data_IF_030276886452
#
_entry.id   IF_030276886452
#
_cell.length_a   1.000
_cell.length_b   1.000
_cell.length_c   1.000
_cell.angle_alpha   90.00
_cell.angle_beta   90.00
_cell.angle_gamma   90.00
#
_symmetry.space_group_name_H-M   'P 1'
#
loop_
_entity.id
_entity.type
_entity.pdbx_description
1 polymer ?
#
# COMPACT_ATOMS: atom_id res chain seq x y z
N UNK A 1 7.61 -65.75 -7.73
CA UNK A 1 7.75 -67.08 -8.36
C UNK A 1 6.43 -66.60 -9.01
N UNK A 2 5.62 -65.98 -9.73
CA UNK A 2 5.16 -66.34 -11.06
C UNK A 2 3.99 -67.57 -11.46
N UNK A 3 3.12 -67.38 -12.25
CA UNK A 3 2.19 -68.26 -13.09
C UNK A 3 1.31 -69.35 -12.45
N UNK A 4 0.03 -69.28 -13.03
CA UNK A 4 -0.42 -69.34 -14.48
C UNK A 4 -1.88 -69.65 -14.22
N UNK A 5 -2.50 -69.08 -15.10
CA UNK A 5 -3.19 -69.68 -16.23
C UNK A 5 -3.62 -71.36 -16.38
N UNK A 6 -4.85 -71.64 -16.60
CA UNK A 6 -6.09 -71.37 -17.99
C UNK A 6 -6.88 -72.76 -17.85
N UNK A 7 -7.85 -72.62 -18.72
CA UNK A 7 -8.67 -72.94 -19.68
C UNK A 7 -9.69 -72.75 -19.89
N UNK A 8 -10.76 -72.74 -21.30
CA UNK A 8 -10.76 -73.08 -22.55
C UNK A 8 -11.35 -72.81 -23.10
N UNK A 9 -11.02 -72.65 -25.01
CA UNK A 9 -12.32 -72.44 -25.78
C UNK A 9 -13.36 -73.00 -26.31
N UNK A 10 -14.48 -72.50 -26.64
CA UNK A 10 -14.71 -73.43 -27.86
C UNK A 10 -16.43 -72.75 -28.38
N UNK A 11 -16.33 -72.24 -29.94
CA UNK A 11 -16.98 -71.32 -30.72
C UNK A 11 -19.14 -71.76 -31.02
N UNK A 12 -19.49 -70.84 -31.87
CA UNK A 12 -20.53 -70.55 -32.37
C UNK A 12 -21.08 -71.95 -33.53
N UNK A 13 -22.84 -71.91 -33.33
CA UNK A 13 -22.99 -70.89 -34.74
C UNK A 13 -24.68 -70.89 -34.90
N UNK A 14 -24.50 -69.55 -35.75
CA UNK A 14 -25.84 -69.12 -36.44
C UNK A 14 -27.37 -69.85 -36.77
N UNK A 15 -27.98 -68.68 -37.46
CA UNK A 15 -29.61 -68.53 -37.92
C UNK A 15 -30.38 -67.97 -36.55
N UNK A 16 -31.36 -67.17 -37.19
CA UNK A 16 -31.72 -66.18 -38.56
C UNK A 16 -33.39 -66.15 -38.72
N UNK A 17 -34.26 -65.14 -38.65
CA UNK A 17 -35.53 -65.24 -39.65
C UNK A 17 -36.83 -65.85 -38.98
N UNK A 18 -37.76 -65.25 -38.65
CA UNK A 18 -38.61 -64.29 -38.95
C UNK A 18 -39.96 -64.43 -39.00
N UNK A 19 -41.02 -63.81 -38.09
CA UNK A 19 -42.59 -63.48 -39.16
C UNK A 19 -43.32 -65.03 -38.40
N UNK A 20 -44.58 -64.97 -37.77
CA UNK A 20 -45.46 -63.58 -37.85
C UNK A 20 -46.60 -63.72 -36.69
N UNK A 21 -47.43 -63.03 -36.01
CA UNK A 21 -48.41 -62.83 -35.86
C UNK A 21 -49.74 -63.76 -35.51
N UNK A 22 -50.03 -63.92 -34.76
CA UNK A 22 -51.35 -63.55 -34.31
C UNK A 22 -52.11 -63.49 -32.97
N UNK A 23 -52.18 -62.63 -32.59
CA UNK A 23 -52.94 -61.93 -31.34
C UNK A 23 -54.43 -63.02 -30.85
N UNK A 24 -54.32 -62.83 -29.88
CA UNK A 24 -56.18 -62.82 -28.96
C UNK A 24 -56.05 -63.90 -28.61
N UNK A 25 -56.00 -64.44 -26.94
CA UNK A 25 -57.29 -64.00 -25.70
C UNK A 25 -56.80 -63.64 -24.14
N UNK A 26 -56.59 -62.51 -23.99
CA UNK A 26 -57.31 -61.93 -22.68
C UNK A 26 -57.29 -62.57 -22.03
N UNK A 27 -57.33 -61.70 -20.46
CA UNK A 27 -57.58 -62.02 -18.60
C UNK A 27 -56.08 -62.68 -18.09
N UNK A 28 -55.86 -61.76 -17.54
CA UNK A 28 -56.08 -61.54 -16.06
C UNK A 28 -54.56 -60.77 -15.55
N UNK A 29 -54.80 -59.13 -15.21
CA UNK A 29 -54.55 -58.56 -14.11
C UNK A 29 -53.39 -58.44 -13.40
N UNK A 30 -53.02 -57.18 -14.17
CA UNK A 30 -51.50 -56.53 -12.43
C UNK A 30 -51.15 -55.11 -12.69
N UNK A 31 -51.87 -54.70 -12.02
CA UNK A 31 -51.95 -53.03 -12.21
C UNK A 31 -50.19 -52.67 -11.86
N UNK A 32 -50.55 -50.83 -12.23
CA UNK A 32 -49.50 -49.74 -11.54
C UNK A 32 -48.10 -49.99 -11.83
N UNK A 33 -48.06 -48.89 -12.42
CA UNK A 33 -46.18 -48.81 -12.65
C UNK A 33 -45.64 -47.46 -13.79
N UNK A 34 -47.03 -46.53 -13.98
CA UNK A 34 -46.52 -45.57 -14.61
C UNK A 34 -46.40 -43.89 -13.73
N UNK A 35 -47.25 -43.46 -12.56
CA UNK A 35 -47.00 -42.35 -12.06
C UNK A 35 -45.42 -42.32 -11.21
N UNK A 36 -45.58 -42.96 -10.35
CA UNK A 36 -44.51 -42.73 -9.06
C UNK A 36 -43.09 -43.04 -9.89
N UNK A 37 -43.11 -43.10 -11.03
CA UNK A 37 -41.78 -43.19 -11.69
C UNK A 37 -41.42 -41.39 -12.28
N UNK A 38 -42.43 -40.67 -12.94
CA UNK A 38 -42.23 -39.73 -13.65
C UNK A 38 -42.17 -38.77 -12.48
N UNK A 39 -43.24 -38.64 -11.40
CA UNK A 39 -43.11 -37.48 -10.31
C UNK A 39 -41.70 -37.83 -9.51
N UNK A 40 -41.72 -38.96 -9.37
CA UNK A 40 -39.86 -38.73 -8.73
C UNK A 40 -38.80 -38.03 -9.35
N UNK A 41 -39.25 -38.49 -10.65
CA UNK A 41 -37.69 -37.39 -11.25
C UNK A 41 -38.09 -36.23 -11.66
N UNK A 42 -39.35 -36.04 -11.64
CA UNK A 42 -39.83 -34.18 -11.45
C UNK A 42 -39.25 -33.79 -10.14
N UNK A 43 -39.14 -34.60 -8.93
CA UNK A 43 -38.66 -34.09 -7.37
C UNK A 43 -37.41 -33.72 -7.58
N UNK A 44 -36.51 -34.90 -8.28
CA UNK A 44 -35.24 -34.77 -8.32
C UNK A 44 -34.63 -33.80 -9.40
N UNK A 45 -35.18 -33.58 -10.34
CA UNK A 45 -35.19 -32.58 -10.87
C UNK A 45 -35.44 -31.15 -10.29
N UNK A 46 -36.19 -30.97 -9.71
CA UNK A 46 -36.53 -29.76 -9.15
C UNK A 46 -35.58 -29.39 -7.86
N UNK A 47 -35.26 -30.85 -7.30
CA UNK A 47 -34.27 -30.44 -6.03
C UNK A 47 -32.63 -30.35 -6.63
N UNK A 48 -32.37 -30.62 -7.87
CA UNK A 48 -30.81 -30.23 -8.46
C UNK A 48 -31.31 -28.76 -8.70
N UNK A 49 -32.51 -28.21 -9.71
CA UNK A 49 -32.36 -27.14 -9.64
C UNK A 49 -32.17 -25.98 -8.84
N UNK A 50 -33.29 -26.46 -7.00
CA UNK A 50 -32.99 -25.71 -6.02
C UNK A 50 -31.63 -25.95 -5.54
N UNK A 51 -30.73 -27.03 -5.66
CA UNK A 51 -29.46 -26.84 -5.18
C UNK A 51 -28.30 -25.94 -5.99
N UNK A 52 -28.65 -26.46 -7.22
CA UNK A 52 -28.13 -25.29 -8.34
C UNK A 52 -27.92 -23.61 -7.76
N UNK A 53 -29.44 -22.91 -7.79
CA UNK A 53 -29.40 -22.18 -7.44
C UNK A 53 -28.96 -21.55 -5.77
N UNK A 54 -29.33 -22.45 -5.33
CA UNK A 54 -28.63 -21.62 -3.79
C UNK A 54 -26.69 -21.64 -3.83
N UNK A 55 -26.18 -22.63 -4.55
CA UNK A 55 -25.11 -22.10 -5.09
C UNK A 55 -24.46 -21.42 -5.66
N UNK A 56 -25.38 -20.95 -6.66
CA UNK A 56 -25.40 -19.71 -7.59
C UNK A 56 -25.40 -18.17 -6.76
N UNK A 57 -26.80 -18.09 -5.71
CA UNK A 57 -27.15 -17.19 -4.88
C UNK A 57 -25.40 -16.73 -3.78
N UNK A 58 -25.10 -18.34 -3.21
CA UNK A 58 -23.91 -18.25 -2.73
C UNK A 58 -22.58 -17.87 -3.17
N UNK A 59 -22.59 -17.91 -4.27
CA UNK A 59 -21.15 -17.89 -5.38
C UNK A 59 -21.35 -16.01 -5.62
N UNK A 60 -22.50 -15.77 -5.95
CA UNK A 60 -23.15 -14.23 -6.44
C UNK A 60 -22.67 -13.44 -5.23
N UNK A 61 -22.98 -13.89 -3.56
CA UNK A 61 -22.74 -13.20 -2.37
C UNK A 61 -21.26 -13.04 -2.15
N UNK A 62 -20.71 -14.32 -2.23
CA UNK A 62 -19.47 -14.30 -2.08
C UNK A 62 -17.67 -13.27 -3.05
N UNK A 63 -18.86 -13.49 -4.34
CA UNK A 63 -18.21 -12.45 -5.25
C UNK A 63 -18.42 -10.87 -4.88
N UNK A 64 -20.14 -10.18 -4.26
CA UNK A 64 -19.76 -9.26 -3.79
C UNK A 64 -19.33 -9.02 -2.69
N UNK A 65 -18.89 -9.75 -2.07
CA UNK A 65 -18.42 -9.55 -0.35
C UNK A 65 -17.09 -9.65 -0.84
N UNK A 66 -15.93 -10.27 -1.58
CA UNK A 66 -14.70 -10.23 -1.98
C UNK A 66 -14.40 -8.94 -2.66
N UNK A 67 -15.48 -8.83 -3.70
CA UNK A 67 -15.35 -7.23 -4.69
C UNK A 67 -15.87 -6.47 -3.97
N UNK A 68 -16.61 -6.13 -2.82
CA UNK A 68 -17.03 -5.01 -2.26
C UNK A 68 -15.08 -4.14 -1.71
N UNK A 69 -15.47 -2.90 -2.40
CA UNK A 69 -14.61 -2.31 -2.52
C UNK A 69 -14.23 -1.78 -1.38
N UNK A 70 -13.05 -1.95 -0.29
CA UNK A 70 -12.61 -1.23 0.90
C UNK A 70 -13.34 0.26 1.09
N UNK A 71 -14.44 0.38 2.19
CA UNK A 71 -15.01 1.62 2.05
C UNK A 71 -14.19 2.91 2.08
N UNK A 72 -13.82 3.16 1.34
CA UNK A 72 -13.22 5.15 1.66
C UNK A 72 -13.71 5.43 2.87
N UNK A 73 -13.15 6.08 3.92
CA UNK A 73 -13.90 6.79 4.81
C UNK A 73 -14.87 7.28 4.40
N UNK A 74 -15.99 7.13 4.79
CA UNK A 74 -17.23 8.11 4.63
C UNK A 74 -17.31 9.40 4.94
N UNK A 75 -16.36 10.06 5.66
CA UNK A 75 -15.99 11.28 6.58
C UNK A 75 -14.81 12.13 6.46
N UNK A 76 -14.63 11.62 5.36
CA UNK A 76 -13.07 12.73 4.72
C UNK A 76 -13.96 14.09 4.66
N UNK A 77 -13.00 15.06 5.51
CA UNK A 77 -13.27 16.64 5.26
C UNK A 77 -13.48 16.73 3.72
N UNK A 78 -14.05 17.94 3.04
CA UNK A 78 -13.91 18.21 1.90
C UNK A 78 -12.33 18.85 1.84
N UNK A 79 -11.42 18.37 1.60
CA UNK A 79 -10.10 18.89 1.48
C UNK A 79 -10.09 19.37 -0.06
N UNK A 80 -9.47 20.65 0.05
CA UNK A 80 -9.36 21.22 -1.53
C UNK A 80 -8.40 21.29 -1.79
N UNK A 81 -7.44 20.32 -2.07
CA UNK A 81 -6.07 19.81 -3.27
C UNK A 81 -6.55 20.76 -4.41
N UNK A 82 -5.53 21.30 -5.03
CA UNK A 82 -5.86 21.88 -6.28
C UNK A 82 -6.05 20.93 -7.35
N UNK A 83 -7.64 21.61 -8.13
CA UNK A 83 -8.87 20.50 -8.85
C UNK A 83 -7.74 20.32 -10.06
N UNK A 84 -6.31 20.36 -10.73
CA UNK A 84 -5.56 20.80 -11.54
C UNK A 84 -4.14 19.92 -11.83
N UNK A 85 -3.77 19.48 -10.14
CA UNK A 85 -3.17 18.52 -9.30
C UNK A 85 -3.17 17.61 -10.52
N UNK A 86 -1.57 17.27 -10.93
CA UNK A 86 -1.76 15.59 -11.99
C UNK A 86 -1.46 14.78 -11.04
N UNK A 87 -2.36 14.43 -10.56
CA UNK A 87 -2.76 13.10 -8.92
C UNK A 87 -2.12 11.69 -9.74
N UNK A 88 -1.34 11.30 -9.91
CA UNK A 88 -1.00 9.72 -10.30
C UNK A 88 -0.34 8.99 -9.45
N UNK A 89 -1.19 7.52 -9.20
CA UNK A 89 -1.07 6.97 -7.95
C UNK A 89 0.40 5.66 -9.01
N UNK A 90 2.14 5.72 -8.34
CA UNK A 90 2.49 4.63 -8.66
C UNK A 90 3.13 4.18 -7.09
N UNK A 91 3.21 2.92 -8.02
CA UNK A 91 3.57 1.73 -6.65
C UNK A 91 5.33 2.16 -6.95
N UNK A 92 5.74 2.38 -5.97
CA UNK A 92 7.21 2.17 -5.85
C UNK A 92 7.85 1.69 -4.23
N UNK A 93 8.95 0.63 -4.95
CA UNK A 93 9.23 0.27 -3.49
C UNK A 93 10.64 0.72 -3.07
N UNK A 94 10.60 0.96 -2.24
CA UNK A 94 11.90 2.07 -1.25
C UNK A 94 13.25 0.88 -1.03
N UNK A 95 14.31 1.91 -1.49
CA UNK A 95 15.53 1.23 -1.87
C UNK A 95 16.57 2.23 -1.51
N UNK A 96 16.05 1.49 0.27
CA UNK A 96 17.35 2.47 1.22
C UNK A 96 17.92 1.39 1.99
N UNK A 97 18.96 0.59 1.40
CA UNK A 97 19.11 -0.32 2.04
C UNK A 97 20.48 0.15 3.50
N UNK A 98 20.12 -0.73 4.89
CA UNK A 98 21.21 0.25 5.79
C UNK A 98 22.98 0.33 5.22
N UNK A 99 23.50 1.38 5.34
CA UNK A 99 24.86 1.37 4.77
C UNK A 99 25.18 1.79 3.85
N UNK A 100 24.30 1.58 2.64
CA UNK A 100 24.42 2.27 1.21
C UNK A 100 24.01 3.80 0.92
N UNK A 101 24.67 4.02 0.43
CA UNK A 101 24.82 5.70 0.16
C UNK A 101 23.72 6.31 -1.41
N UNK A 102 23.24 7.26 -1.51
CA UNK A 102 22.04 7.47 -3.00
C UNK A 102 23.12 8.89 -2.47
N UNK A 103 23.16 9.54 -4.24
CA UNK A 103 23.22 10.80 -4.34
C UNK A 103 22.80 11.58 -3.18
N UNK A 104 21.13 11.68 -2.62
CA UNK A 104 20.57 12.05 -1.88
C UNK A 104 21.65 12.69 -0.04
N UNK A 105 22.09 11.11 0.38
CA UNK A 105 23.33 11.13 1.62
C UNK A 105 24.51 11.01 1.09
N UNK A 106 24.79 11.72 0.07
CA UNK A 106 26.29 11.93 -0.90
C UNK A 106 26.97 12.74 0.36
N UNK A 107 28.05 12.43 0.62
CA UNK A 107 29.32 12.87 1.60
C UNK A 107 29.47 14.16 1.14
N UNK A 108 29.87 14.06 -0.56
CA UNK A 108 30.20 15.20 -1.49
C UNK A 108 28.94 16.22 -1.23
N UNK A 109 29.16 17.29 -0.89
CA UNK A 109 28.44 17.93 -1.03
C UNK A 109 27.85 18.62 -1.77
N UNK A 110 28.76 18.84 -3.24
CA UNK A 110 28.10 18.97 -4.93
C UNK A 110 27.18 18.42 -5.36
N UNK A 111 27.12 16.68 -4.84
CA UNK A 111 26.86 15.53 -5.13
C UNK A 111 25.04 15.89 -4.67
N UNK A 112 25.13 15.97 -3.39
CA UNK A 112 23.94 16.66 -2.28
C UNK A 112 23.46 17.46 -2.58
N UNK A 113 23.57 18.87 -2.46
CA UNK A 113 23.15 19.97 -2.97
C UNK A 113 22.53 19.62 -4.53
N UNK A 114 23.35 19.17 -5.65
CA UNK A 114 22.78 19.11 -6.82
C UNK A 114 21.25 18.07 -6.81
N UNK A 115 21.64 16.78 -6.12
CA UNK A 115 20.30 15.54 -5.73
C UNK A 115 19.40 16.33 -5.49
N UNK A 116 19.45 17.40 -3.96
CA UNK A 116 18.19 18.32 -3.04
C UNK A 116 17.43 19.12 -4.12
N UNK A 117 18.40 20.15 -4.79
CA UNK A 117 17.78 20.57 -5.79
C UNK A 117 16.58 20.50 -6.20
N UNK A 118 17.26 19.12 -6.65
CA UNK A 118 15.73 18.28 -7.92
C UNK A 118 14.77 17.97 -7.31
N UNK A 119 14.26 18.62 -6.02
CA UNK A 119 13.38 18.02 -5.00
C UNK A 119 12.61 19.11 -4.29
N UNK A 120 13.48 19.70 -3.99
CA UNK A 120 13.04 20.90 -2.97
C UNK A 120 12.61 22.67 -3.85
N UNK A 121 12.35 22.16 -5.17
CA UNK A 121 11.96 23.36 -6.04
C UNK A 121 12.48 24.43 -6.07
N UNK A 122 13.46 24.29 -5.44
CA UNK A 122 14.50 26.04 -5.12
C UNK A 122 13.92 27.03 -4.63
N UNK A 123 14.66 28.33 -5.08
CA UNK A 123 13.89 29.74 -4.40
C UNK A 123 12.68 30.19 -4.07
N UNK A 124 11.76 29.31 -5.28
CA UNK A 124 10.69 29.30 -4.86
C UNK A 124 9.59 28.44 -3.79
N UNK A 125 10.31 27.10 -3.25
CA UNK A 125 9.88 26.48 -2.22
C UNK A 125 8.46 25.89 -2.52
N UNK A 126 7.79 25.84 -3.31
CA UNK A 126 6.15 25.54 -3.46
C UNK A 126 5.44 26.54 -4.07
N UNK A 127 5.44 27.60 -4.30
CA UNK A 127 4.88 29.07 -4.64
C UNK A 127 4.24 28.53 -5.69
N UNK A 128 2.64 28.69 -5.45
CA UNK A 128 1.55 28.40 -6.32
C UNK A 128 0.53 29.41 -6.82
N UNK A 129 0.24 30.19 -7.69
CA UNK A 129 -1.02 30.81 -8.35
C UNK A 129 -2.06 29.91 -8.21
N UNK A 130 -2.88 30.14 -7.35
CA UNK A 130 -4.56 29.84 -7.03
C UNK A 130 -5.50 30.75 -7.37
N UNK A 131 -6.98 30.63 -8.11
CA UNK A 131 -7.65 31.71 -8.28
C UNK A 131 -8.48 32.03 -7.47
N UNK A 132 -9.58 32.93 -7.05
CA UNK A 132 -10.34 33.70 -6.40
C UNK A 132 -11.04 32.07 -6.33
N UNK A 133 -11.49 31.69 -6.85
CA UNK A 133 -12.69 30.41 -6.58
C UNK A 133 -12.26 29.53 -6.00
N UNK A 134 -10.48 28.51 -5.93
CA UNK A 134 -10.19 28.00 -5.51
C UNK A 134 -9.73 28.53 -3.80
N UNK A 135 -9.50 30.00 -3.82
CA UNK A 135 -9.45 30.43 -2.61
C UNK A 135 -10.25 29.95 -1.66
N UNK A 136 -11.41 30.96 -2.54
CA UNK A 136 -12.76 31.13 -1.57
C UNK A 136 -13.34 29.64 -1.43
N UNK A 137 -13.09 28.40 -2.41
CA UNK A 137 -13.42 27.22 -2.30
C UNK A 137 -12.94 26.70 -0.66
N UNK A 138 -11.54 26.96 -0.35
CA UNK A 138 -10.84 26.84 0.67
C UNK A 138 -11.51 27.16 1.99
N UNK A 139 -11.95 28.69 1.66
CA UNK A 139 -12.60 28.84 2.80
C UNK A 139 -11.38 30.32 3.70
N UNK A 140 -10.11 30.00 2.81
CA UNK A 140 -8.73 30.75 3.15
C UNK A 140 -8.91 32.54 3.14
N UNK A 141 -7.86 32.43 3.39
CA UNK A 141 -7.39 34.46 2.45
C UNK A 141 -5.78 34.19 2.60
N UNK A 142 -5.03 34.79 0.86
CA UNK A 142 -3.79 34.74 0.82
C UNK A 142 -3.44 36.11 0.03
N UNK A 143 -2.22 36.73 -0.10
CA UNK A 143 -1.88 37.65 -0.54
C UNK A 143 -2.24 37.78 -2.06
N UNK A 144 -2.74 38.88 -2.30
CA UNK A 144 -3.04 38.54 -3.86
C UNK A 144 -1.93 39.37 -4.51
N UNK A 145 -1.42 38.70 -6.11
CA UNK A 145 -0.57 39.22 -6.66
C UNK A 145 -0.97 40.68 -7.32
N UNK A 146 -0.57 41.80 -7.43
CA UNK A 146 -0.42 43.36 -7.67
C UNK A 146 -0.91 43.41 -8.93
N UNK A 147 -1.41 42.18 -9.92
CA UNK A 147 -1.40 42.36 -11.58
C UNK A 147 -3.25 41.90 -11.34
N UNK A 148 -3.98 41.73 -9.98
CA UNK A 148 -4.76 40.94 -10.11
C UNK A 148 -5.29 39.62 -10.34
N UNK A 149 -4.40 39.01 -10.81
CA UNK A 149 -4.23 37.42 -11.83
C UNK A 149 -4.32 36.53 -10.94
N UNK A 150 -4.33 36.60 -9.42
CA UNK A 150 -4.66 35.87 -8.49
C UNK A 150 -4.50 35.82 -7.42
N UNK A 151 -4.36 34.79 -6.74
CA UNK A 151 -3.61 34.84 -5.15
C UNK A 151 -2.38 33.60 -4.66
N UNK A 152 -1.27 34.28 -4.56
CA UNK A 152 0.33 33.33 -3.74
C UNK A 152 -0.40 32.41 -2.60
N UNK A 153 -0.52 31.01 -3.00
CA UNK A 153 -0.41 30.42 -2.19
C UNK A 153 1.29 29.25 -2.08
N UNK A 154 1.19 28.28 -1.33
CA UNK A 154 2.21 27.32 -1.59
C UNK A 154 1.99 25.95 -0.87
N UNK A 155 2.40 25.14 -2.04
CA UNK A 155 2.05 23.37 -1.64
C UNK A 155 3.24 22.76 -0.55
N UNK A 156 2.85 21.81 0.43
CA UNK A 156 3.40 22.06 1.59
C UNK A 156 4.16 20.95 1.27
N UNK A 157 3.81 19.79 0.78
CA UNK A 157 5.41 19.04 0.33
C UNK A 157 7.08 19.73 0.42
N UNK A 158 6.65 20.73 -0.46
CA UNK A 158 7.86 21.64 -0.99
C UNK A 158 8.78 21.73 0.32
N UNK A 159 7.49 22.40 1.38
CA UNK A 159 7.82 23.02 2.57
C UNK A 159 8.81 21.89 3.29
N UNK A 160 7.86 21.24 3.61
CA UNK A 160 8.87 19.82 4.09
C UNK A 160 9.82 19.75 3.66
N UNK A 161 10.03 19.43 2.34
CA UNK A 161 11.43 19.00 1.50
C UNK A 161 12.21 20.30 1.62
N UNK A 162 12.14 21.46 1.81
CA UNK A 162 12.73 22.55 1.75
C UNK A 162 13.42 22.80 3.49
N UNK A 163 12.29 22.32 4.25
CA UNK A 163 12.71 22.34 5.94
C UNK A 163 13.67 21.33 5.83
N UNK A 164 13.64 19.72 5.75
CA UNK A 164 13.94 18.99 5.80
C UNK A 164 15.45 19.20 4.84
N UNK A 165 15.75 19.51 3.89
CA UNK A 165 16.89 20.36 3.22
C UNK A 165 17.69 21.47 3.71
N UNK A 166 17.53 22.34 4.57
CA UNK A 166 17.76 23.57 5.07
C UNK A 166 18.40 22.34 6.64
N UNK A 167 17.76 21.88 7.57
CA UNK A 167 17.99 20.86 8.95
C UNK A 167 18.91 19.90 7.89
N UNK A 168 19.33 19.26 6.69
CA UNK A 168 19.99 18.55 6.64
C UNK A 168 21.35 19.64 6.68
N UNK A 169 21.22 20.50 5.92
CA UNK A 169 22.73 21.56 5.69
C UNK A 169 22.81 22.05 7.28
N UNK A 170 21.97 22.09 7.99
CA UNK A 170 22.38 22.50 9.41
C UNK A 170 23.08 21.25 10.58
N UNK A 171 22.60 20.25 10.05
CA UNK A 171 22.51 19.01 11.04
C UNK A 171 24.09 18.52 10.73
N UNK A 172 24.81 19.06 9.88
CA UNK A 172 26.23 18.60 9.20
C UNK A 172 26.49 17.85 9.63
N UNK A 173 26.59 16.94 8.87
CA UNK A 173 27.28 15.50 9.14
C UNK A 173 28.93 16.00 8.94
N UNK A 174 29.64 16.96 8.51
CA UNK A 174 30.76 17.10 8.17
C UNK A 174 31.61 18.05 9.32
N UNK A 175 31.04 18.45 10.29
CA UNK A 175 31.30 19.26 11.77
C UNK A 175 32.00 18.07 12.45
N UNK A 176 33.07 17.95 12.35
CA UNK A 176 33.95 16.96 13.68
C UNK A 176 33.25 16.80 15.17
N UNK A 177 32.61 18.75 15.59
CA UNK A 177 32.18 18.63 17.10
C UNK A 177 31.52 18.11 16.85
N UNK A 178 30.29 17.22 16.17
CA UNK A 178 29.20 16.41 17.15
C UNK A 178 29.42 15.14 17.25
N UNK A 179 30.41 14.74 16.84
CA UNK A 179 31.28 13.21 16.95
C UNK A 179 31.72 12.88 18.62
N UNK A 180 30.74 14.00 19.47
CA UNK A 180 31.37 13.50 20.85
C UNK A 180 29.98 13.15 21.72
N UNK A 181 28.95 12.55 21.07
CA UNK A 181 27.73 11.87 21.60
C UNK A 181 28.36 10.66 21.26
N UNK A 182 28.36 9.99 23.02
CA UNK A 182 28.87 8.55 22.64
C UNK A 182 28.40 7.93 21.92
N UNK A 183 29.21 7.11 20.35
CA UNK A 183 28.78 6.47 19.68
C UNK A 183 29.13 5.28 20.93
N UNK A 184 28.36 4.10 20.65
CA UNK A 184 28.21 2.50 21.62
C UNK A 184 29.36 2.23 20.96
N UNK A 185 30.05 1.92 20.12
CA UNK A 185 31.53 1.86 19.77
C UNK A 185 31.35 1.40 18.22
N UNK A 186 30.21 1.62 17.51
CA UNK A 186 30.14 0.60 16.63
C UNK A 186 29.77 1.36 14.87
N UNK A 187 29.50 2.85 15.22
CA UNK A 187 29.44 3.17 13.80
C UNK A 187 29.10 4.98 13.82
N UNK A 188 29.53 4.84 12.48
CA UNK A 188 29.24 6.94 12.94
C UNK A 188 28.31 7.63 12.60
N UNK A 189 27.73 8.72 13.27
CA UNK A 189 26.48 9.02 13.54
C UNK A 189 26.43 9.85 12.67
N UNK A 190 27.25 10.08 11.53
CA UNK A 190 27.17 10.84 10.40
C UNK A 190 26.17 10.33 9.18
N UNK A 191 26.51 8.77 9.26
CA UNK A 191 25.67 7.95 7.85
C UNK A 191 24.64 7.64 8.71
N UNK A 192 24.20 7.56 9.99
CA UNK A 192 22.68 7.31 10.51
C UNK A 192 21.87 8.73 9.89
N UNK A 193 22.38 9.95 10.72
CA UNK A 193 22.10 11.38 10.16
C UNK A 193 21.04 11.40 8.63
N UNK A 194 22.48 10.93 7.68
CA UNK A 194 22.17 11.18 6.77
C UNK A 194 20.75 9.93 6.43
N UNK A 195 21.01 8.83 6.43
CA UNK A 195 20.13 7.94 6.33
C UNK A 195 18.28 7.85 6.77
N UNK A 196 18.35 8.43 8.08
CA UNK A 196 17.53 8.97 8.76
C UNK A 196 16.50 10.40 7.44
N UNK A 197 17.78 11.04 7.04
CA UNK A 197 17.19 12.27 6.72
C UNK A 197 16.53 11.73 5.31
N UNK A 198 16.93 10.76 4.85
CA UNK A 198 16.62 9.90 2.97
C UNK A 198 15.22 9.63 3.39
N UNK A 199 15.28 8.59 4.29
CA UNK A 199 14.08 8.26 4.99
C UNK A 199 12.75 9.01 4.84
N UNK A 200 13.28 10.08 5.95
CA UNK A 200 12.02 10.80 6.18
C UNK A 200 11.85 11.54 4.28
N UNK A 201 12.34 11.95 3.35
CA UNK A 201 12.82 12.21 2.15
C UNK A 201 11.56 11.55 1.19
N UNK A 202 12.19 10.59 1.09
CA UNK A 202 11.12 9.08 0.77
C UNK A 202 9.79 8.83 0.98
N UNK A 203 9.27 9.18 2.47
CA UNK A 203 8.08 9.06 3.42
C UNK A 203 7.43 10.66 2.63
N UNK A 204 7.90 11.52 2.80
CA UNK A 204 7.45 12.80 2.38
C UNK A 204 6.96 12.81 0.72
N UNK A 205 8.32 12.32 -0.04
CA UNK A 205 7.56 12.53 -1.36
C UNK A 205 6.81 11.63 -1.85
N UNK A 206 6.38 10.11 -0.88
CA UNK A 206 5.27 9.30 -1.38
C UNK A 206 3.91 9.80 -0.70
N UNK A 207 4.06 10.15 0.23
CA UNK A 207 3.07 10.84 0.38
C UNK A 207 2.49 12.14 -0.20
N UNK A 208 3.39 13.03 -0.14
CA UNK A 208 2.30 14.07 -1.62
C UNK A 208 1.89 15.09 -1.13
N UNK A 209 2.32 15.81 0.00
CA UNK A 209 0.98 16.77 0.56
C UNK A 209 0.87 17.82 -0.27
N UNK A 210 -0.40 17.60 -1.05
CA UNK A 210 -0.90 18.82 -1.78
C UNK A 210 -1.76 20.06 -1.11
N UNK A 211 -1.66 20.50 -0.04
CA UNK A 211 -2.16 20.98 1.20
C UNK A 211 -1.86 22.04 0.62
N UNK A 212 -2.57 23.72 0.41
CA UNK A 212 -2.44 24.52 0.52
C UNK A 212 -2.05 25.81 1.58
N UNK A 213 -0.77 26.16 1.24
CA UNK A 213 -0.36 27.04 2.61
C UNK A 213 -0.70 28.48 2.40
N UNK A 214 -1.74 29.01 2.63
CA UNK A 214 -1.68 30.71 2.70
C UNK A 214 -0.73 31.23 2.75
N UNK A 215 -0.59 32.23 2.22
CA UNK A 215 0.60 33.34 2.92
C UNK A 215 -0.13 34.66 3.25
N UNK A 216 0.43 35.59 4.21
CA UNK A 216 0.46 36.93 4.66
C UNK A 216 1.20 37.89 4.91
N UNK A 217 1.58 39.19 5.10
CA UNK A 217 2.21 39.55 5.09
C UNK A 217 2.06 40.05 6.55
N UNK A 218 3.46 39.77 7.28
CA UNK A 218 3.99 40.32 8.44
C UNK A 218 4.60 41.34 8.57
N UNK A 219 4.58 42.23 10.05
CA UNK A 219 4.89 43.48 10.74
C UNK A 219 6.50 43.17 9.96
N UNK A 220 7.37 44.08 9.62
CA UNK A 220 8.84 43.97 9.47
C UNK A 220 9.04 42.59 8.84
N UNK A 221 8.62 42.39 7.86
CA UNK A 221 9.04 41.49 7.05
C UNK A 221 9.08 42.27 5.62
N UNK A 222 10.09 41.77 4.61
CA UNK A 222 10.31 42.04 2.71
C UNK A 222 9.16 41.15 2.20
N UNK A 223 8.52 40.14 2.95
CA UNK A 223 8.29 39.40 1.92
C UNK A 223 7.45 38.56 2.85
N UNK A 224 5.65 38.26 2.02
CA UNK A 224 4.84 37.07 3.30
C UNK A 224 5.51 36.27 3.26
N UNK A 225 4.59 35.51 4.66
CA UNK A 225 5.00 34.55 4.89
C UNK A 225 4.16 33.42 5.24
N UNK A 226 4.38 32.26 5.14
CA UNK A 226 3.44 31.04 5.31
C UNK A 226 2.88 31.66 6.77
N UNK A 227 1.25 30.83 6.27
CA UNK A 227 0.52 30.81 7.42
C UNK A 227 0.03 29.41 7.68
N UNK A 228 0.72 28.51 8.08
CA UNK A 228 1.18 27.15 9.10
C UNK A 228 -0.12 26.58 9.89
N UNK A 229 -1.02 27.51 10.37
CA UNK A 229 -2.40 27.35 11.13
C UNK A 229 -3.03 27.37 10.02
N UNK A 230 -3.06 26.63 8.52
CA UNK A 230 -3.75 25.72 7.40
C UNK A 230 -4.23 24.19 7.68
N UNK A 231 -5.39 24.25 7.13
CA UNK A 231 -6.09 23.03 6.84
C UNK A 231 -5.23 21.84 6.19
N UNK A 232 -5.40 20.86 6.69
CA UNK A 232 -4.73 19.43 6.45
C UNK A 232 -5.93 18.24 6.98
N UNK A 233 -5.84 17.59 6.14
CA UNK A 233 -6.67 16.05 6.06
C UNK A 233 -5.96 14.74 6.65
N UNK A 234 -5.30 14.64 7.78
CA UNK A 234 -4.31 14.07 8.05
C UNK A 234 -4.99 12.46 8.09
N UNK A 235 -4.45 11.22 8.34
CA UNK A 235 -4.66 10.36 9.44
C UNK A 235 -5.09 10.78 10.28
N UNK A 236 -6.01 9.81 11.75
CA UNK A 236 -6.26 9.97 13.12
C UNK A 236 -4.39 9.38 13.78
N UNK A 237 -3.85 10.19 14.06
CA UNK A 237 -2.39 10.00 14.36
C UNK A 237 -2.64 9.23 15.93
N UNK A 238 -3.11 9.28 17.13
CA UNK A 238 -3.26 8.86 18.21
C UNK A 238 -4.38 7.09 17.97
N UNK A 239 -5.21 7.77 17.03
CA UNK A 239 -5.98 6.22 16.63
C UNK A 239 -4.88 4.89 16.34
N UNK A 240 -3.63 5.41 15.22
CA UNK A 240 -2.60 4.84 14.53
C UNK A 240 -1.74 4.58 15.94
N UNK A 241 -1.50 5.13 16.91
CA UNK A 241 -0.07 5.08 17.84
C UNK A 241 -1.26 4.27 18.73
N UNK A 242 -2.31 4.18 19.06
CA UNK A 242 -3.47 3.32 19.97
C UNK A 242 -2.93 2.02 19.57
N UNK A 243 -3.17 2.00 18.53
CA UNK A 243 -3.45 0.65 17.16
C UNK A 243 -2.00 -0.23 17.05
N UNK A 244 -1.12 0.53 17.37
CA UNK A 244 -0.01 0.06 16.95
C UNK A 244 0.49 -0.22 18.68
N UNK A 245 0.88 0.44 19.41
CA UNK A 245 1.25 0.15 21.04
C UNK A 245 0.46 -1.26 21.24
N UNK A 246 -1.12 -1.55 20.85
CA UNK A 246 -1.33 -2.61 21.76
C UNK A 246 -0.90 -3.46 20.50
N UNK A 247 -0.14 -3.88 19.92
CA UNK A 247 0.42 -4.74 19.27
C UNK A 247 1.59 -4.95 19.41
N UNK A 248 2.29 -4.08 20.20
CA UNK A 248 4.05 -4.56 20.35
C UNK A 248 4.39 -5.67 21.41
N UNK A 249 5.15 -6.61 20.14
CA UNK A 249 5.70 -7.39 20.98
C UNK A 249 6.48 -7.94 21.64
N UNK A 250 6.30 -9.03 22.42
CA UNK A 250 7.68 -8.87 23.57
C UNK A 250 8.65 -9.99 23.00
N UNK A 251 10.00 -9.25 22.24
CA UNK A 251 10.43 -9.90 21.61
C UNK A 251 11.78 -10.33 22.03
N UNK A 252 12.53 -9.84 23.08
CA UNK A 252 13.38 -10.38 23.75
C UNK A 252 13.25 -11.97 24.36
N UNK A 253 14.70 -12.64 23.20
CA UNK A 253 14.95 -14.22 23.57
C UNK A 253 13.79 -14.74 22.13
N UNK A 254 13.35 -14.23 21.60
CA UNK A 254 12.10 -14.83 20.61
C UNK A 254 12.76 -14.87 19.10
N UNK A 255 13.86 -13.39 18.89
CA UNK A 255 14.26 -13.40 17.76
C UNK A 255 15.50 -14.09 17.33
N UNK A 256 16.09 -14.61 16.54
CA UNK A 256 17.13 -15.17 16.43
C UNK A 256 17.86 -14.79 15.29
N UNK A 257 18.75 -13.91 15.05
CA UNK A 257 19.56 -13.73 13.87
C UNK A 257 20.13 -15.21 12.98
N UNK A 258 20.30 -15.22 11.89
CA UNK A 258 20.62 -16.64 11.63
C UNK A 258 22.33 -17.01 11.51
N UNK A 259 22.88 -15.74 11.72
CA UNK A 259 24.49 -16.12 12.02
C UNK A 259 24.33 -14.86 13.68
N UNK A 260 24.14 -15.05 14.20
CA UNK A 260 24.77 -13.96 15.52
C UNK A 260 23.84 -14.72 16.78
N UNK A 261 23.20 -15.53 16.36
CA UNK A 261 22.15 -16.03 17.09
C UNK A 261 21.32 -15.01 17.96
N UNK A 262 20.63 -15.82 19.45
CA UNK A 262 19.25 -15.06 19.90
C UNK A 262 19.59 -13.27 20.55
N UNK A 263 18.62 -12.82 20.33
CA UNK A 263 18.40 -11.38 20.38
C UNK A 263 18.00 -11.28 22.07
N UNK A 264 18.88 -10.94 22.82
CA UNK A 264 19.05 -11.05 24.46
C UNK A 264 18.38 -9.83 24.87
N UNK A 265 18.99 -8.84 24.20
CA UNK A 265 18.50 -7.37 24.89
C UNK A 265 16.83 -7.30 24.48
N UNK A 266 16.44 -6.49 25.22
CA UNK A 266 14.96 -5.84 25.48
C UNK A 266 15.10 -4.69 24.45
N UNK A 267 16.43 -3.82 24.31
CA UNK A 267 16.71 -3.14 23.68
C UNK A 267 17.09 -3.61 22.35
N UNK A 268 16.27 -3.66 21.01
CA UNK A 268 16.31 -3.63 20.00
C UNK A 268 17.49 -2.40 19.54
N UNK A 269 18.47 -2.81 18.35
CA UNK A 269 19.54 -1.60 18.24
C UNK A 269 18.77 -0.74 17.84
N UNK A 270 18.49 0.54 18.53
CA UNK A 270 17.91 1.76 17.43
C UNK A 270 18.48 2.62 16.29
N UNK A 271 19.21 1.82 16.32
CA UNK A 271 20.57 2.54 15.22
C UNK A 271 19.98 1.91 14.05
N UNK A 272 19.36 1.34 13.53
CA UNK A 272 18.43 0.71 12.11
C UNK A 272 19.74 0.19 11.38
N UNK A 273 21.19 0.00 11.93
CA UNK A 273 21.96 -0.25 11.22
C UNK A 273 23.10 -1.61 11.50
N UNK A 274 23.57 -2.35 10.65
CA UNK A 274 24.39 -3.54 11.09
C UNK A 274 25.63 -3.60 12.30
N UNK A 275 25.65 -4.60 13.18
CA UNK A 275 26.01 -4.63 14.06
C UNK A 275 27.87 -4.33 14.31
N UNK A 276 28.56 -4.44 13.00
CA UNK A 276 29.33 -4.75 12.48
C UNK A 276 29.47 -3.62 10.71
N UNK A 277 30.22 -2.80 10.95
CA UNK A 277 30.19 -1.91 9.75
C UNK A 277 31.65 -1.69 9.04
N UNK A 278 31.74 -1.77 8.08
CA UNK A 278 33.39 -1.65 7.30
C UNK A 278 32.81 0.24 6.36
N UNK A 279 33.88 0.13 6.23
CA UNK A 279 33.33 1.68 5.09
C UNK A 279 33.55 1.15 3.87
N UNK A 280 32.72 0.89 2.90
CA UNK A 280 32.35 0.43 1.84
C UNK A 280 32.65 1.99 1.19
N UNK A 281 33.39 2.17 0.24
CA UNK A 281 33.33 3.51 -0.41
C UNK A 281 33.02 3.47 -1.75
N UNK A 282 32.34 2.57 -1.86
CA UNK A 282 31.42 2.39 -3.54
C UNK A 282 30.43 3.36 -3.78
N UNK A 283 30.68 4.67 -4.43
CA UNK A 283 29.13 4.89 -5.24
C UNK A 283 29.71 4.94 -6.78
#
# INVERSE_FOLDING_TARGET
MSYQRTSGEEAAPFLDHTEDNVEKQELHKGASMGHGKKTRIGCLVLFHICFILINILWLAANVVHSNAPTKSPKNRPNFVEPKDAPIEWKAIRWNLPAGKRSNFTSFDREVADAAWKTRDIGPNQGWLKVSKEDLDAMGESSVEFNDGSGYLMYMDVFHQLHCLNYLRKKLDPWKADYLSVPSDGNFPERYHTAHCIDSIRMSLECHGDLSLVPQRWADGWGEPWPVVESLHVCRDYDRIQKWAHSRQPKVAGLLVHPTLGTVVTGHLNSSALPVYWEDHDEI
#
